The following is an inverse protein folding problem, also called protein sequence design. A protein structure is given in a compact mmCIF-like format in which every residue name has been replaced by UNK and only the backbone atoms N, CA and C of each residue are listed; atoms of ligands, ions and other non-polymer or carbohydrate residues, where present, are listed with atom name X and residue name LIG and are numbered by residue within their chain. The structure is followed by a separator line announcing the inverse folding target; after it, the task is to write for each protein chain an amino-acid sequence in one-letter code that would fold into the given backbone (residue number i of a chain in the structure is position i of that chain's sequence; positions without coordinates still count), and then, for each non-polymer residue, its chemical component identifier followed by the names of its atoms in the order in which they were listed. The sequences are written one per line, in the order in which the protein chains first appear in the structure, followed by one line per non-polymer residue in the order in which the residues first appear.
data_IF_449625430558
#
_entry.id   IF_449625430558
#
_cell.length_a   1.000
_cell.length_b   1.000
_cell.length_c   1.000
_cell.angle_alpha   90.00
_cell.angle_beta   90.00
_cell.angle_gamma   90.00
#
_symmetry.space_group_name_H-M   'P 1'
#
loop_
_entity.id
_entity.type
_entity.pdbx_description
1 polymer ?
#
# COMPACT_ATOMS: atom_id res chain seq x y z
N UNK A 1 41.96 -21.19 33.67
CA UNK A 1 41.93 -20.08 32.45
C UNK A 1 41.36 -20.62 31.10
N UNK A 2 41.58 -21.94 31.42
CA UNK A 2 41.37 -22.60 29.37
C UNK A 2 39.79 -22.84 29.01
N UNK A 3 38.89 -23.22 30.08
CA UNK A 3 37.62 -23.70 30.08
C UNK A 3 36.57 -22.12 29.56
N UNK A 4 36.97 -20.94 30.72
CA UNK A 4 36.36 -20.20 30.66
C UNK A 4 36.76 -19.14 29.20
N UNK A 5 37.56 -19.33 28.84
CA UNK A 5 38.29 -19.05 26.97
C UNK A 5 37.32 -19.83 26.25
N UNK A 6 37.42 -20.91 26.03
CA UNK A 6 36.58 -21.62 25.48
C UNK A 6 35.14 -21.25 25.13
N UNK A 7 34.40 -21.25 26.37
CA UNK A 7 33.08 -20.81 26.44
C UNK A 7 32.98 -19.44 26.28
N UNK A 8 33.62 -18.56 26.41
CA UNK A 8 33.49 -17.27 26.02
C UNK A 8 33.88 -16.59 24.12
N UNK A 9 34.38 -18.19 23.85
CA UNK A 9 34.91 -17.78 22.20
C UNK A 9 33.95 -18.32 21.49
N UNK A 10 32.43 -19.78 22.16
CA UNK A 10 31.65 -19.90 21.65
C UNK A 10 30.55 -19.06 21.89
N UNK A 11 30.15 -18.44 22.74
CA UNK A 11 29.40 -17.04 22.84
C UNK A 11 29.24 -16.09 21.68
N UNK A 12 30.75 -15.68 21.77
CA UNK A 12 30.85 -14.48 20.86
C UNK A 12 30.92 -15.09 18.97
N UNK A 13 30.90 -16.46 18.92
CA UNK A 13 30.70 -16.69 17.61
C UNK A 13 29.18 -16.80 17.86
N UNK A 14 28.03 -16.81 18.85
CA UNK A 14 26.47 -17.10 18.20
C UNK A 14 26.23 -15.17 18.26
N UNK A 15 27.38 -14.45 19.14
CA UNK A 15 26.69 -13.41 18.51
C UNK A 15 26.56 -13.00 17.29
N UNK A 16 27.94 -13.20 16.67
CA UNK A 16 28.44 -13.14 15.23
C UNK A 16 27.22 -13.51 14.21
N UNK A 17 26.79 -15.14 14.50
CA UNK A 17 25.61 -15.44 13.62
C UNK A 17 24.06 -14.98 14.34
N UNK A 18 23.92 -14.59 14.97
CA UNK A 18 22.56 -13.75 15.04
C UNK A 18 22.74 -12.47 15.06
N UNK A 19 23.66 -11.39 14.38
CA UNK A 19 23.55 -10.19 14.05
C UNK A 19 23.89 -10.30 12.20
N UNK A 20 24.14 -11.70 11.72
CA UNK A 20 24.59 -12.14 10.41
C UNK A 20 23.15 -12.22 10.29
N UNK A 21 22.28 -13.35 10.96
CA UNK A 21 20.71 -13.71 10.61
C UNK A 21 19.94 -12.08 10.51
N UNK A 22 19.96 -10.94 11.62
CA UNK A 22 19.12 -10.22 11.55
C UNK A 22 19.25 -9.17 10.61
N UNK A 23 20.72 -8.83 9.94
CA UNK A 23 21.14 -8.70 8.82
C UNK A 23 20.26 -8.71 7.38
N UNK A 24 20.73 -10.30 7.36
CA UNK A 24 19.77 -11.09 6.18
C UNK A 24 18.18 -10.79 6.28
N UNK A 25 17.54 -10.78 7.62
CA UNK A 25 16.13 -10.65 7.68
C UNK A 25 15.82 -8.94 7.02
N UNK A 26 16.59 -8.35 7.43
CA UNK A 26 16.40 -6.93 6.91
C UNK A 26 16.62 -6.34 5.93
N UNK A 27 17.47 -7.47 4.96
CA UNK A 27 17.80 -7.00 3.60
C UNK A 27 16.21 -7.33 2.56
N UNK A 28 15.56 -8.22 3.37
CA UNK A 28 14.36 -9.35 2.57
C UNK A 28 13.06 -8.44 3.14
N UNK A 29 13.42 -7.29 4.26
CA UNK A 29 12.51 -7.06 5.26
C UNK A 29 12.15 -5.06 4.46
N UNK A 30 13.58 -4.75 4.01
CA UNK A 30 13.51 -3.64 3.27
C UNK A 30 12.42 -3.40 2.70
N UNK A 31 11.03 -2.50 2.57
CA UNK A 31 10.44 -2.09 1.26
C UNK A 31 11.42 -1.76 0.52
N UNK A 32 11.58 -2.26 -0.65
CA UNK A 32 11.66 -1.57 -1.69
C UNK A 32 10.62 -0.77 -2.27
N UNK A 33 11.60 0.76 -2.20
CA UNK A 33 10.53 1.80 -2.78
C UNK A 33 10.58 1.75 -4.19
N UNK A 34 9.67 1.32 -4.42
CA UNK A 34 9.37 1.30 -5.96
C UNK A 34 9.85 2.59 -6.61
N UNK A 35 11.07 2.66 -7.10
CA UNK A 35 11.41 3.79 -8.43
C UNK A 35 10.30 4.68 -8.73
N UNK A 36 9.85 5.93 -8.05
CA UNK A 36 9.05 6.88 -8.74
C UNK A 36 9.09 6.82 -10.06
N UNK A 37 8.62 6.73 -10.48
CA UNK A 37 8.49 6.99 -12.22
C UNK A 37 7.40 8.35 -12.08
N UNK A 38 8.49 9.37 -11.80
CA UNK A 38 7.84 10.66 -11.71
C UNK A 38 7.37 11.53 -12.98
N UNK A 39 7.70 10.52 -14.03
CA UNK A 39 6.95 11.00 -15.87
C UNK A 39 5.18 10.47 -15.45
N UNK A 40 4.54 11.42 -15.22
CA UNK A 40 3.60 11.63 -15.21
C UNK A 40 3.10 12.62 -15.94
N UNK A 41 3.06 12.39 -17.15
CA UNK A 41 2.71 12.84 -18.25
C UNK A 41 1.08 14.06 -18.02
N UNK A 42 1.39 15.30 -17.85
CA UNK A 42 0.57 16.02 -17.36
C UNK A 42 -0.25 16.45 -18.55
N UNK A 43 -0.09 16.64 -19.71
CA UNK A 43 -0.82 16.90 -20.91
C UNK A 43 -2.34 16.31 -21.18
N UNK A 44 -3.10 15.25 -20.10
CA UNK A 44 -3.83 14.28 -19.99
C UNK A 44 -4.93 14.98 -18.89
N UNK A 45 -4.19 15.26 -17.95
CA UNK A 45 -5.07 16.12 -16.44
C UNK A 45 -5.57 17.33 -16.80
N UNK A 46 -6.40 17.71 -16.94
CA UNK A 46 -7.98 18.67 -16.83
C UNK A 46 -7.99 20.07 -16.10
N UNK A 47 -6.58 20.46 -15.93
CA UNK A 47 -6.62 21.12 -14.70
C UNK A 47 -7.68 22.54 -14.86
N UNK A 48 -8.73 22.63 -15.47
CA UNK A 48 -10.16 23.20 -15.30
C UNK A 48 -10.94 22.70 -14.59
N UNK A 49 -10.61 21.11 -14.04
CA UNK A 49 -11.66 20.42 -12.89
C UNK A 49 -11.05 20.54 -11.65
N UNK A 50 -11.73 21.02 -10.99
CA UNK A 50 -11.48 20.83 -9.09
C UNK A 50 -10.71 19.65 -9.05
N UNK A 51 -11.47 18.12 -9.87
CA UNK A 51 -11.11 16.95 -9.15
C UNK A 51 -10.48 16.14 -10.63
N UNK A 52 -9.93 15.51 -10.51
CA UNK A 52 -9.18 14.39 -11.17
C UNK A 52 -9.60 12.58 -10.73
N UNK A 53 -9.68 12.31 -12.03
CA UNK A 53 -9.85 10.85 -12.14
C UNK A 53 -8.77 9.97 -11.39
N UNK A 54 -9.31 9.14 -10.13
CA UNK A 54 -8.56 8.84 -9.83
C UNK A 54 -7.36 7.57 -10.33
N UNK A 55 -7.40 7.01 -11.37
CA UNK A 55 -6.89 6.29 -12.12
C UNK A 55 -6.62 6.85 -13.65
N UNK A 56 -6.16 7.28 -13.97
CA UNK A 56 -6.32 7.77 -15.54
C UNK A 56 -6.36 7.37 -16.91
N UNK A 57 -5.86 6.12 -16.79
CA UNK A 57 -5.30 4.55 -17.80
C UNK A 57 -6.71 3.95 -17.40
N UNK A 58 -7.27 3.91 -16.89
CA UNK A 58 -9.12 3.46 -16.68
C UNK A 58 -9.79 3.97 -16.45
N UNK A 59 -10.53 3.66 -16.72
CA UNK A 59 -11.94 5.00 -16.31
C UNK A 59 -13.37 3.71 -16.05
N UNK A 60 -13.55 2.48 -16.24
CA UNK A 60 -14.41 1.69 -16.36
C UNK A 60 -14.80 1.73 -15.09
N UNK A 61 -16.20 1.84 -14.71
CA UNK A 61 -16.78 1.73 -13.74
C UNK A 61 -17.63 0.34 -13.40
N UNK A 62 -17.36 -0.45 -12.39
CA UNK A 62 -18.31 -1.92 -12.44
C UNK A 62 -19.25 -2.14 -11.73
N UNK A 63 -19.19 -0.78 -10.51
CA UNK A 63 -19.92 -0.82 -9.44
C UNK A 63 -20.83 0.84 -9.11
N UNK A 64 -21.66 1.33 -9.49
CA UNK A 64 -21.62 2.67 -8.74
C UNK A 64 -22.09 3.17 -7.81
N UNK A 65 -22.00 3.87 -7.05
CA UNK A 65 -22.61 4.75 -5.53
C UNK A 65 -24.32 4.09 -5.38
N UNK A 66 -24.44 4.08 -4.55
CA UNK A 66 -26.21 3.55 -4.45
C UNK A 66 -26.94 2.33 -3.60
N UNK A 67 -27.84 1.84 -4.37
CA UNK A 67 -28.86 0.84 -3.82
C UNK A 67 -28.24 -0.41 -5.18
N UNK A 68 -27.74 -1.52 -4.59
CA UNK A 68 -27.89 -2.50 -5.15
C UNK A 68 -28.25 -3.93 -4.42
N UNK A 69 -28.28 -5.18 -5.41
CA UNK A 69 -28.93 -5.98 -4.93
C UNK A 69 -26.87 -6.45 -4.14
N UNK A 70 -27.24 -7.76 -3.02
CA UNK A 70 -26.38 -7.86 -2.00
C UNK A 70 -25.82 -9.09 -3.05
N UNK A 71 -23.99 -8.95 -3.06
CA UNK A 71 -23.04 -9.47 -4.16
C UNK A 71 -23.00 -10.64 -3.27
N UNK A 72 -23.51 -10.59 -2.18
CA UNK A 72 -23.16 -12.56 -0.96
C UNK A 72 -23.91 -12.48 0.35
N UNK A 73 -23.98 -13.33 0.96
CA UNK A 73 -24.91 -13.48 2.28
C UNK A 73 -24.35 -12.71 3.05
N UNK A 74 -25.26 -11.49 3.90
CA UNK A 74 -24.50 -11.08 4.70
C UNK A 74 -24.26 -9.61 4.24
N UNK A 75 -24.15 -9.32 3.29
CA UNK A 75 -22.95 -7.70 2.25
C UNK A 75 -24.88 -6.89 2.11
N UNK A 76 -24.18 -5.76 2.47
CA UNK A 76 -24.93 -4.62 2.09
C UNK A 76 -25.48 -4.59 0.67
N UNK A 77 -26.59 -4.22 0.59
CA UNK A 77 -27.61 -3.47 -0.76
C UNK A 77 -27.16 -2.13 -0.73
N UNK A 78 -26.18 -1.11 -0.21
CA UNK A 78 -25.98 -0.11 -0.39
C UNK A 78 -24.69 0.24 -0.38
N UNK A 79 -24.02 0.63 -1.96
CA UNK A 79 -22.49 0.77 -2.32
C UNK A 79 -22.42 1.99 -1.89
N UNK A 80 -21.33 2.69 -0.58
CA UNK A 80 -21.05 3.77 0.04
C UNK A 80 -19.88 4.10 -0.74
N UNK A 81 -19.35 3.82 -2.38
CA UNK A 81 -18.33 3.73 -2.97
C UNK A 81 -18.93 3.65 -4.50
N UNK A 82 -17.58 3.91 -5.39
CA UNK A 82 -17.63 3.48 -6.63
C UNK A 82 -16.37 2.46 -6.78
N UNK A 83 -16.31 1.00 -7.64
CA UNK A 83 -15.66 0.20 -7.89
C UNK A 83 -15.41 0.28 -9.41
N UNK A 84 -14.06 0.81 -9.56
CA UNK A 84 -13.21 0.86 -10.80
C UNK A 84 -12.46 -0.20 -11.31
N UNK A 85 -12.11 -0.85 -12.02
CA UNK A 85 -11.70 -1.89 -12.62
C UNK A 85 -10.23 -1.34 -13.08
N UNK A 86 -8.90 -2.01 -12.28
CA UNK A 86 -8.04 -1.58 -12.59
C UNK A 86 -6.80 -3.20 -12.71
N UNK A 87 -5.74 -3.36 -13.44
CA UNK A 87 -4.77 -4.64 -12.87
C UNK A 87 -4.61 -4.31 -11.26
N UNK A 88 -3.76 -5.42 -10.96
CA UNK A 88 -2.63 -4.68 -9.63
C UNK A 88 -1.45 -3.99 -9.73
N UNK A 89 -1.30 -3.41 -9.25
CA UNK A 89 -0.31 -2.49 -9.32
C UNK A 89 -0.17 -1.27 -9.85
N UNK A 90 -1.49 -0.54 -10.51
CA UNK A 90 -1.91 0.57 -11.14
C UNK A 90 -1.67 1.82 -9.98
N UNK A 91 -1.55 2.76 -10.35
CA UNK A 91 -0.78 4.23 -10.04
C UNK A 91 -2.44 4.79 -9.46
N UNK A 92 -2.52 5.05 -8.30
CA UNK A 92 -3.42 5.56 -7.70
C UNK A 92 -3.37 7.39 -7.56
N UNK A 93 -4.19 8.19 -7.96
CA UNK A 93 -3.97 9.47 -7.77
C UNK A 93 -5.12 10.12 -6.48
N UNK A 94 -4.60 10.73 -6.13
CA UNK A 94 -5.07 11.81 -5.27
C UNK A 94 -6.46 12.14 -6.13
N UNK A 95 -7.95 12.67 -5.96
CA UNK A 95 -8.48 13.36 -6.84
C UNK A 95 -8.46 14.62 -6.56
N UNK A 96 -7.96 15.02 -5.51
CA UNK A 96 -7.69 16.48 -5.29
C UNK A 96 -6.54 16.69 -4.37
N UNK A 97 -7.01 18.18 -3.83
CA UNK A 97 -5.57 18.18 -3.18
C UNK A 97 -6.13 17.55 -1.53
N UNK A 98 -5.32 17.69 -0.46
CA UNK A 98 -5.93 16.93 0.64
C UNK A 98 -4.47 16.99 1.70
N UNK A 99 -4.88 16.76 3.03
CA UNK A 99 -3.87 16.05 4.22
C UNK A 99 -4.55 14.53 4.06
N UNK A 100 -3.68 13.68 4.10
CA UNK A 100 -3.71 12.36 4.09
C UNK A 100 -3.88 12.68 5.98
N UNK A 101 -4.94 11.85 6.97
CA UNK A 101 -5.42 11.69 7.64
C UNK A 101 -5.31 10.60 8.23
N UNK A 102 -5.23 9.15 7.53
CA UNK A 102 -5.12 7.96 7.70
C UNK A 102 -4.46 7.18 6.63
N UNK A 103 -3.62 5.98 7.58
CA UNK A 103 -3.30 5.29 6.18
C UNK A 103 -3.35 3.60 7.01
N UNK A 104 -3.68 2.98 6.68
CA UNK A 104 -3.76 1.75 7.31
C UNK A 104 -4.48 0.53 6.51
N UNK A 105 -4.51 -0.75 7.13
CA UNK A 105 -5.49 -2.06 7.07
C UNK A 105 -6.88 -1.78 7.82
N UNK A 106 -7.64 -1.63 7.09
CA UNK A 106 -8.81 -2.20 7.69
C UNK A 106 -9.25 -3.29 6.76
N UNK A 107 -9.98 -4.52 7.55
CA UNK A 107 -10.53 -5.91 7.31
C UNK A 107 -11.19 -5.64 5.56
N UNK A 108 -11.16 -6.72 5.04
CA UNK A 108 -11.68 -6.71 3.18
C UNK A 108 -10.76 -6.00 2.17
N UNK A 109 -9.34 -6.35 2.68
CA UNK A 109 -8.42 -6.25 1.36
C UNK A 109 -8.53 -4.92 0.86
N UNK A 110 -8.87 -3.47 1.59
CA UNK A 110 -8.77 -2.19 0.86
C UNK A 110 -7.80 -1.07 2.21
N UNK A 111 -6.98 -0.81 1.22
CA UNK A 111 -5.76 0.18 1.96
C UNK A 111 -6.57 1.48 1.26
N UNK A 112 -7.34 1.93 2.61
CA UNK A 112 -8.02 3.53 2.82
C UNK A 112 -6.88 4.39 3.24
N UNK A 113 -6.72 5.45 2.00
CA UNK A 113 -6.13 7.21 2.05
C UNK A 113 -7.31 7.12 2.48
N UNK A 114 -7.29 7.93 3.98
CA UNK A 114 -8.23 8.94 3.98
C UNK A 114 -7.98 10.19 3.42
N UNK A 115 -8.18 10.92 2.05
CA UNK A 115 -7.91 12.39 1.85
C UNK A 115 -9.28 12.96 2.92
N UNK A 116 -9.01 13.89 3.52
CA UNK A 116 -9.54 14.94 4.21
C UNK A 116 -8.82 16.63 4.67
N UNK A 117 -9.40 17.47 4.03
CA UNK A 117 -8.24 19.21 3.57
C UNK A 117 -7.91 19.46 2.73
#
# INVERSE_FOLDING_TARGET
MHFLGVFMSKIFKLFIIFFILVFIISIFFIPTLPYLDTQMNFSQIDLTSEFLWPTPEYTGINSYFGKRVSPTAGASSFHKGIDIAAPEGTKILAITNGKITFTGFLGGGRLYHYFIL
#
